data_IF_463674707200
#
_entry.id   IF_463674707200
#
_cell.length_a   1.000
_cell.length_b   1.000
_cell.length_c   1.000
_cell.angle_alpha   90.00
_cell.angle_beta   90.00
_cell.angle_gamma   90.00
#
_symmetry.space_group_name_H-M   'P 1'
#
loop_
_entity.id
_entity.type
_entity.pdbx_description
1 polymer ?
#
# COMPACT_ATOMS: atom_id res chain seq x y z
N UNK A 1 -19.58 -24.04 49.95
CA UNK A 1 -20.07 -24.10 48.69
C UNK A 1 -20.08 -22.66 48.01
N UNK A 2 -20.11 -21.28 48.61
CA UNK A 2 -20.20 -19.94 47.91
C UNK A 2 -18.47 -19.70 47.53
N UNK A 3 -17.82 -20.09 48.29
CA UNK A 3 -16.38 -19.66 47.88
C UNK A 3 -15.93 -20.75 46.73
N UNK A 4 -16.21 -21.53 46.38
CA UNK A 4 -16.23 -22.70 45.20
C UNK A 4 -16.25 -22.00 43.75
N UNK A 5 -18.00 -21.25 44.11
CA UNK A 5 -18.81 -20.87 42.83
C UNK A 5 -18.29 -19.93 42.60
N UNK A 6 -17.89 -18.96 43.42
CA UNK A 6 -17.06 -17.54 43.27
C UNK A 6 -15.50 -17.68 42.15
N UNK A 7 -14.89 -18.48 42.93
CA UNK A 7 -13.71 -18.90 41.98
C UNK A 7 -13.89 -19.56 40.74
N UNK A 8 -14.88 -20.26 40.36
CA UNK A 8 -15.39 -21.01 39.19
C UNK A 8 -15.59 -19.67 38.60
N UNK A 9 -16.42 -19.09 38.81
CA UNK A 9 -17.37 -17.90 37.48
C UNK A 9 -16.08 -17.05 37.13
N UNK A 10 -15.14 -16.88 38.30
CA UNK A 10 -13.47 -15.79 38.37
C UNK A 10 -13.04 -16.59 37.02
N UNK A 11 -12.46 -17.86 36.85
CA UNK A 11 -11.99 -18.42 35.66
C UNK A 11 -13.04 -18.70 34.67
N UNK A 12 -13.95 -18.82 34.99
CA UNK A 12 -15.02 -18.78 33.36
C UNK A 12 -14.44 -17.31 32.64
N UNK A 13 -14.66 -16.22 33.73
CA UNK A 13 -14.38 -14.83 33.03
C UNK A 13 -12.97 -14.38 32.30
N UNK A 14 -12.18 -15.36 33.15
CA UNK A 14 -10.73 -15.05 32.73
C UNK A 14 -10.46 -15.51 31.40
N UNK A 15 -11.10 -17.15 31.38
CA UNK A 15 -10.87 -17.58 30.01
C UNK A 15 -11.49 -17.20 29.21
N UNK A 16 -12.88 -16.52 29.38
CA UNK A 16 -13.53 -15.56 28.22
C UNK A 16 -13.19 -14.55 27.51
N UNK A 17 -12.18 -13.71 28.62
CA UNK A 17 -11.83 -12.61 28.22
C UNK A 17 -11.05 -12.68 27.71
N UNK A 18 -9.39 -13.95 27.66
CA UNK A 18 -8.42 -14.58 27.03
C UNK A 18 -8.68 -15.03 25.53
N UNK A 19 -10.13 -15.21 25.34
CA UNK A 19 -10.86 -15.79 24.23
C UNK A 19 -10.99 -14.87 23.35
N UNK A 20 -11.41 -13.75 23.95
CA UNK A 20 -11.87 -12.66 23.26
C UNK A 20 -11.14 -11.96 22.68
N UNK A 21 -9.57 -11.83 23.39
CA UNK A 21 -8.85 -11.27 23.17
C UNK A 21 -7.61 -12.03 22.18
N UNK A 22 -7.67 -13.24 21.87
CA UNK A 22 -7.18 -14.05 21.16
C UNK A 22 -7.86 -14.37 19.48
N UNK A 23 -9.24 -14.26 19.88
CA UNK A 23 -10.18 -14.18 18.66
C UNK A 23 -10.91 -12.85 18.20
N UNK A 24 -9.80 -11.51 18.74
CA UNK A 24 -10.46 -10.38 18.16
C UNK A 24 -10.12 -10.69 16.59
N UNK A 25 -11.10 -10.48 15.65
CA UNK A 25 -10.71 -10.31 14.30
C UNK A 25 -10.24 -9.11 13.92
N UNK A 26 -8.76 -9.82 13.42
CA UNK A 26 -7.78 -8.24 12.53
C UNK A 26 -8.75 -7.12 12.19
N UNK A 27 -9.01 -6.06 13.08
CA UNK A 27 -9.02 -4.66 12.65
C UNK A 27 -9.05 -4.68 11.76
N UNK A 28 -9.49 -3.73 10.27
CA UNK A 28 -9.24 -3.67 9.15
C UNK A 28 -7.83 -2.98 9.46
N UNK A 29 -6.63 -2.63 9.20
CA UNK A 29 -5.49 -1.99 9.71
C UNK A 29 -5.50 -1.13 8.25
N UNK A 30 -6.43 -0.17 8.60
CA UNK A 30 -6.44 1.02 7.35
C UNK A 30 -5.05 1.64 7.33
N UNK A 31 -4.85 1.62 5.78
CA UNK A 31 -2.91 2.37 5.88
C UNK A 31 -3.06 3.55 5.52
N UNK A 32 -2.86 4.15 6.94
CA UNK A 32 -2.89 5.54 7.69
C UNK A 32 -1.02 5.58 7.47
N UNK A 33 -0.85 7.50 8.37
CA UNK A 33 0.16 7.62 8.36
C UNK A 33 0.64 6.92 9.64
N UNK A 34 1.97 6.25 9.92
CA UNK A 34 2.47 6.04 11.15
C UNK A 34 2.26 4.77 11.40
N UNK A 35 1.69 4.13 10.46
CA UNK A 35 0.90 2.24 10.35
C UNK A 35 2.00 1.58 9.49
N UNK A 36 1.92 0.44 9.73
CA UNK A 36 2.84 -0.43 8.92
C UNK A 36 1.64 -0.15 7.59
N UNK A 37 2.58 -0.37 6.30
CA UNK A 37 1.96 -0.44 5.51
C UNK A 37 1.25 -2.08 5.20
N UNK A 38 -0.01 -2.07 4.83
CA UNK A 38 -0.88 -3.36 4.31
C UNK A 38 -0.37 -4.02 3.29
N UNK A 39 0.04 -4.84 3.70
CA UNK A 39 0.83 -5.99 2.75
C UNK A 39 -0.11 -6.55 1.60
N UNK A 40 0.28 -6.97 0.54
CA UNK A 40 -0.58 -7.55 -0.66
C UNK A 40 0.38 -8.30 -1.92
N UNK A 41 -0.67 -8.70 -2.39
CA UNK A 41 0.42 -9.75 -3.49
C UNK A 41 -0.92 -9.72 -4.45
N UNK A 42 -0.69 -8.58 -6.12
CA UNK A 42 -1.30 -8.22 -6.80
C UNK A 42 -0.42 -9.10 -8.23
N UNK A 43 -1.07 -9.48 -9.00
CA UNK A 43 -0.22 -9.60 -10.76
C UNK A 43 0.07 -8.27 -11.42
N UNK A 44 1.52 -7.97 -11.70
CA UNK A 44 1.62 -7.74 -13.07
C UNK A 44 1.12 -7.79 -14.37
N UNK A 45 1.03 -6.75 -15.14
CA UNK A 45 0.61 -6.74 -16.54
C UNK A 45 0.87 -8.12 -17.36
N UNK A 46 2.11 -8.86 -16.94
CA UNK A 46 2.51 -9.90 -17.24
C UNK A 46 1.84 -11.67 -16.80
N UNK A 47 1.27 -11.26 -15.87
CA UNK A 47 0.82 -12.04 -14.60
C UNK A 47 1.41 -12.75 -14.19
N UNK A 48 2.88 -11.99 -13.78
CA UNK A 48 3.40 -12.23 -12.27
C UNK A 48 3.00 -11.91 -11.13
N UNK A 49 3.16 -12.33 -10.05
CA UNK A 49 2.78 -12.18 -8.63
C UNK A 49 4.05 -11.35 -8.00
N UNK A 50 3.44 -10.11 -7.79
CA UNK A 50 4.30 -9.09 -7.02
C UNK A 50 3.39 -8.76 -5.59
N UNK A 51 4.45 -8.56 -4.35
CA UNK A 51 3.86 -8.16 -3.03
C UNK A 51 4.75 -7.14 -2.86
N UNK A 52 4.39 -6.12 -2.15
CA UNK A 52 4.59 -5.17 -1.17
C UNK A 52 5.80 -5.62 -0.60
N UNK A 53 5.89 -6.75 0.08
CA UNK A 53 7.00 -7.63 0.89
C UNK A 53 8.21 -7.34 0.17
N UNK A 54 7.89 -7.64 -1.44
CA UNK A 54 9.14 -8.25 -2.19
C UNK A 54 10.16 -6.81 -1.97
N UNK A 55 10.00 -5.69 -1.76
CA UNK A 55 10.21 -4.57 -1.40
C UNK A 55 11.09 -4.02 -0.14
N UNK A 56 10.78 -4.88 0.89
CA UNK A 56 11.96 -4.95 2.06
C UNK A 56 13.02 -4.27 2.16
N UNK A 57 13.25 -3.15 2.92
CA UNK A 57 14.17 -2.61 2.73
C UNK A 57 14.56 -1.27 2.33
N UNK A 58 13.75 -1.21 1.41
CA UNK A 58 13.87 0.23 0.44
C UNK A 58 12.69 0.88 1.06
N UNK A 59 13.03 1.92 0.68
CA UNK A 59 12.14 3.09 0.76
C UNK A 59 11.16 3.42 -0.34
N UNK A 60 10.00 3.40 -0.72
CA UNK A 60 8.92 3.04 -1.28
C UNK A 60 8.13 4.01 -1.44
N UNK A 61 8.07 4.32 -3.18
CA UNK A 61 6.73 5.27 -3.46
C UNK A 61 5.90 4.38 -3.57
N UNK A 62 4.52 4.24 -3.10
CA UNK A 62 3.49 3.72 -3.43
C UNK A 62 2.02 4.14 -4.26
N UNK A 63 2.17 4.40 -5.68
CA UNK A 63 1.24 5.16 -6.16
C UNK A 63 -0.22 4.23 -6.72
N UNK A 64 -1.18 5.27 -6.50
CA UNK A 64 -2.17 4.44 -7.27
C UNK A 64 -2.93 5.03 -7.82
N UNK A 65 -3.27 5.00 -9.25
CA UNK A 65 -3.46 5.33 -11.03
C UNK A 65 -4.70 4.90 -11.48
N UNK A 66 -4.84 5.39 -12.56
CA UNK A 66 -5.57 4.91 -13.67
C UNK A 66 -5.49 5.36 -15.02
N UNK A 67 -5.61 4.96 -16.15
CA UNK A 67 -5.19 5.17 -17.54
C UNK A 67 -6.54 6.33 -18.04
N UNK A 68 -7.26 6.53 -17.57
CA UNK A 68 -8.33 7.87 -17.67
C UNK A 68 -7.74 9.16 -16.61
N UNK A 69 -6.77 8.92 -16.03
CA UNK A 69 -6.40 9.57 -14.89
C UNK A 69 -5.45 10.68 -15.52
N UNK A 70 -5.91 12.06 -15.63
CA UNK A 70 -5.35 12.94 -16.80
C UNK A 70 -4.12 13.56 -15.65
N UNK A 71 -4.28 13.88 -14.52
CA UNK A 71 -3.13 14.17 -13.08
C UNK A 71 -2.16 12.91 -13.39
N UNK A 72 -2.38 11.71 -13.13
CA UNK A 72 -1.67 10.14 -13.27
C UNK A 72 -0.46 10.49 -14.42
N UNK A 73 -1.31 10.80 -15.50
CA UNK A 73 -0.42 10.42 -16.44
C UNK A 73 0.75 11.74 -16.70
N UNK A 74 0.44 12.64 -15.87
CA UNK A 74 1.29 14.06 -16.13
C UNK A 74 2.29 13.96 -15.24
N UNK A 75 2.24 13.04 -13.83
CA UNK A 75 2.94 12.77 -12.88
C UNK A 75 4.17 11.34 -13.34
N UNK A 76 3.55 10.69 -14.17
CA UNK A 76 4.33 9.35 -14.83
C UNK A 76 5.91 9.96 -15.02
N UNK A 77 5.94 10.84 -15.76
CA UNK A 77 7.67 11.04 -16.06
C UNK A 77 8.83 10.69 -15.13
N UNK A 78 7.85 11.98 -14.03
CA UNK A 78 8.87 12.25 -12.95
C UNK A 78 8.69 10.98 -11.74
N UNK A 79 7.71 10.09 -11.88
CA UNK A 79 8.23 8.74 -10.95
C UNK A 79 9.21 7.73 -12.28
N UNK A 80 9.01 7.79 -12.87
CA UNK A 80 10.26 7.05 -14.12
C UNK A 80 11.47 7.63 -13.63
N UNK A 81 11.58 9.02 -13.95
CA UNK A 81 12.83 9.40 -13.48
C UNK A 81 12.99 9.13 -12.00
N UNK A 82 12.29 9.20 -10.87
CA UNK A 82 12.69 8.87 -9.36
C UNK A 82 13.08 7.22 -9.64
N UNK A 83 12.38 6.32 -10.29
CA UNK A 83 12.63 5.19 -10.32
C UNK A 83 14.46 4.64 -11.00
N UNK A 84 14.30 5.46 -11.89
CA UNK A 84 15.68 5.53 -12.55
C UNK A 84 16.97 5.78 -11.83
N UNK A 85 16.58 6.84 -11.31
CA UNK A 85 17.89 7.89 -10.51
C UNK A 85 18.26 7.30 -9.19
N UNK A 86 17.41 6.46 -8.35
CA UNK A 86 17.58 5.68 -7.07
C UNK A 86 17.72 4.32 -6.63
N UNK A 87 18.25 3.25 -6.38
CA UNK A 87 18.43 2.35 -6.82
C UNK A 87 17.91 1.67 -5.70
N UNK A 88 17.92 2.53 -4.33
CA UNK A 88 17.39 2.54 -2.98
C UNK A 88 16.50 2.60 -2.99
N UNK A 89 15.42 3.34 -3.85
CA UNK A 89 13.84 3.82 -3.58
C UNK A 89 13.32 2.69 -4.61
N UNK A 90 12.00 2.32 -4.15
CA UNK A 90 11.42 1.64 -5.07
C UNK A 90 10.26 2.48 -5.48
N UNK A 91 9.76 2.57 -6.69
CA UNK A 91 8.88 3.04 -7.13
C UNK A 91 7.89 2.03 -7.62
N UNK A 92 6.65 1.30 -6.93
CA UNK A 92 5.53 0.27 -7.77
C UNK A 92 3.95 1.15 -7.04
N UNK A 93 3.52 1.23 -8.55
CA UNK A 93 2.35 1.72 -9.11
C UNK A 93 1.26 0.56 -8.68
N UNK A 94 -0.26 1.29 -8.53
CA UNK A 94 -0.91 -0.19 -8.37
C UNK A 94 -2.04 1.19 -9.48
N UNK A 95 -2.54 -0.29 -10.23
CA UNK A 95 -3.72 0.48 -11.32
C UNK A 95 -4.82 -0.38 -10.51
N UNK A 96 -5.53 0.89 -10.78
CA UNK A 96 -7.04 0.66 -10.64
C UNK A 96 -8.28 0.89 -11.88
N UNK A 97 -7.67 0.49 -12.98
CA UNK A 97 -8.23 0.27 -14.05
C UNK A 97 -7.91 -0.67 -15.35
N UNK A 98 -7.89 -2.05 -14.62
CA UNK A 98 -7.26 -3.18 -15.08
C UNK A 98 -8.46 -4.07 -15.89
N UNK A 99 -9.20 -3.87 -16.55
CA UNK A 99 -9.59 -3.99 -17.74
C UNK A 99 -8.86 -3.66 -18.69
N UNK A 100 -7.86 -2.41 -18.74
CA UNK A 100 -7.57 -2.08 -19.45
C UNK A 100 -5.87 -2.22 -20.28
N UNK A 101 -5.54 -2.52 -21.39
CA UNK A 101 -4.09 -2.94 -21.80
C UNK A 101 -3.07 -2.35 -21.14
N UNK A 102 -2.79 -2.36 -19.64
CA UNK A 102 -1.64 -1.63 -19.05
C UNK A 102 -0.42 -1.54 -19.39
N UNK A 103 -0.25 -3.33 -20.13
CA UNK A 103 1.10 -3.14 -20.36
C UNK A 103 1.45 -1.95 -21.82
N UNK A 104 0.52 -2.01 -22.68
CA UNK A 104 0.83 -1.21 -23.53
C UNK A 104 0.24 0.05 -23.24
N UNK A 105 -0.16 0.56 -22.27
CA UNK A 105 -0.18 1.99 -21.71
C UNK A 105 1.17 2.08 -21.34
N UNK A 106 1.90 1.14 -20.47
CA UNK A 106 3.22 1.67 -19.91
C UNK A 106 4.47 1.87 -20.91
N UNK A 107 4.60 0.83 -22.01
CA UNK A 107 4.82 0.66 -23.17
C UNK A 107 5.24 1.85 -23.83
N UNK A 108 3.89 2.46 -24.13
CA UNK A 108 3.80 3.83 -25.21
C UNK A 108 3.96 5.28 -24.57
N UNK A 109 4.20 5.07 -23.18
CA UNK A 109 4.46 6.27 -22.23
C UNK A 109 6.39 6.10 -22.05
N UNK A 110 6.96 4.77 -21.77
CA UNK A 110 8.34 4.28 -21.64
C UNK A 110 8.23 4.11 -20.55
N UNK A 111 7.25 3.74 -19.86
CA UNK A 111 7.27 3.95 -17.97
C UNK A 111 8.05 1.88 -17.87
N UNK A 112 9.20 2.02 -17.48
CA UNK A 112 9.89 0.84 -16.83
C UNK A 112 9.49 0.14 -14.97
N UNK A 113 8.59 1.36 -14.27
CA UNK A 113 9.18 0.67 -12.78
C UNK A 113 7.66 -0.39 -12.77
N UNK A 114 7.63 -1.16 -11.93
CA UNK A 114 6.53 -1.86 -11.55
C UNK A 114 5.58 -1.41 -11.18
N UNK A 115 4.57 -2.31 -11.84
CA UNK A 115 2.90 -2.14 -11.84
C UNK A 115 2.28 -3.14 -11.69
N UNK A 116 1.22 -2.96 -10.49
CA UNK A 116 0.55 -3.91 -10.21
C UNK A 116 -1.33 -4.26 -10.30
N UNK A 117 -1.92 -4.90 -10.08
CA UNK A 117 -3.45 -4.93 -10.95
C UNK A 117 -4.21 -4.83 -9.88
N UNK A 118 -5.23 -3.98 -9.35
CA UNK A 118 -5.74 -4.21 -8.26
C UNK A 118 -7.42 -4.30 -8.74
N UNK A 119 -7.68 -5.33 -9.69
CA UNK A 119 -8.46 -5.81 -10.49
C UNK A 119 -9.98 -5.68 -9.53
N UNK A 120 -9.85 -6.26 -7.82
CA UNK A 120 -11.02 -6.14 -7.48
C UNK A 120 -11.11 -4.75 -6.54
N UNK A 121 -10.69 -4.06 -6.85
CA UNK A 121 -10.30 -2.94 -5.98
C UNK A 121 -10.38 -2.77 -4.66
N UNK A 122 -9.34 -4.10 -3.92
CA UNK A 122 -9.52 -4.39 -2.66
C UNK A 122 -8.71 -4.01 -1.95
N UNK A 123 -6.91 -3.45 -2.90
CA UNK A 123 -6.06 -3.43 -1.67
C UNK A 123 -6.50 -1.23 -1.71
N UNK A 124 -6.86 -0.56 -3.37
CA UNK A 124 -7.57 0.73 -3.03
C UNK A 124 -8.38 0.87 -1.57
N UNK A 125 -9.14 0.10 -1.42
CA UNK A 125 -10.14 -0.01 0.16
C UNK A 125 -9.26 0.05 1.26
N UNK A 126 -8.22 -0.85 1.46
CA UNK A 126 -7.38 -0.94 2.73
C UNK A 126 -6.93 0.02 2.87
N UNK A 127 -6.10 0.97 1.44
CA UNK A 127 -5.31 1.81 1.52
C UNK A 127 -6.11 3.36 1.60
N UNK A 128 -7.66 3.35 1.64
CA UNK A 128 -8.58 4.30 1.59
C UNK A 128 -8.29 5.55 0.55
N UNK A 129 -8.14 4.78 -0.50
CA UNK A 129 -8.06 5.42 -1.66
C UNK A 129 -9.25 6.34 -2.59
N UNK A 130 -9.31 7.28 -2.12
CA UNK A 130 -11.20 8.22 -2.44
C UNK A 130 -10.57 8.86 -4.02
N UNK A 131 -9.27 9.92 -3.88
CA UNK A 131 -8.70 10.41 -5.55
C UNK A 131 -7.53 9.73 -5.87
N UNK A 132 -7.93 9.98 -7.07
CA UNK A 132 -6.35 9.61 -7.83
C UNK A 132 -5.87 10.73 -8.50
N UNK A 133 -4.32 10.83 -8.62
CA UNK A 133 -3.22 10.21 -8.21
C UNK A 133 -3.36 9.91 -6.37
N UNK A 134 -2.66 9.23 -6.12
CA UNK A 134 -2.93 9.07 -3.76
C UNK A 134 -1.43 8.05 -3.83
N UNK A 135 -0.47 8.60 -3.14
CA UNK A 135 1.05 8.28 -3.48
C UNK A 135 1.31 8.37 -1.76
N UNK A 136 1.66 7.24 -1.40
CA UNK A 136 2.15 6.68 0.19
C UNK A 136 3.34 6.47 0.33
N UNK A 137 4.47 7.17 0.65
CA UNK A 137 5.83 7.06 1.56
C UNK A 137 5.85 6.29 2.39
N UNK A 138 6.89 4.92 2.09
CA UNK A 138 7.24 3.90 2.99
C UNK A 138 8.25 3.76 3.39
N UNK A 139 8.70 4.01 4.39
CA UNK A 139 10.15 3.70 4.78
C UNK A 139 10.64 2.58 4.96
N UNK A 140 11.94 2.08 4.73
CA UNK A 140 12.58 0.43 4.94
C UNK A 140 12.17 -0.45 5.81
N UNK A 141 11.58 -0.19 7.41
CA UNK A 141 10.61 -0.60 7.96
C UNK A 141 9.37 -0.94 7.43
N UNK A 142 8.73 -0.49 6.37
CA UNK A 142 7.70 -0.99 6.09
C UNK A 142 6.30 0.17 6.67
N UNK A 143 6.72 1.34 7.42
CA UNK A 143 5.81 2.05 7.93
C UNK A 143 5.79 3.58 6.48
N UNK A 144 4.37 3.66 7.07
CA UNK A 144 3.86 4.68 5.59
C UNK A 144 4.27 6.07 6.93
N UNK A 145 4.94 6.64 6.17
CA UNK A 145 5.47 8.40 6.68
C UNK A 145 4.99 9.04 6.47
N UNK A 146 4.25 8.95 5.02
CA UNK A 146 3.25 10.01 4.11
C UNK A 146 2.20 9.79 3.31
N UNK A 147 1.41 10.09 3.31
CA UNK A 147 0.33 10.13 2.48
C UNK A 147 -0.01 11.35 1.54
N UNK A 148 0.22 11.34 0.37
CA UNK A 148 0.15 12.51 -0.96
C UNK A 148 -1.67 12.43 -1.88
N UNK A 149 -2.04 13.33 -1.96
CA UNK A 149 -3.50 13.68 -2.89
C UNK A 149 -3.32 14.50 -3.48
N UNK A 150 -3.21 13.84 -5.14
CA UNK A 150 -3.07 14.81 -6.39
C UNK A 150 -1.52 14.53 -6.52
N UNK A 151 -1.00 15.42 -7.92
CA UNK A 151 0.12 15.14 -8.79
C UNK A 151 1.12 15.86 -7.67
N UNK A 152 2.45 14.78 -8.10
CA UNK A 152 3.80 15.89 -7.28
C UNK A 152 4.67 15.89 -8.74
N UNK A 153 5.49 16.48 -8.59
CA UNK A 153 6.89 16.65 -9.31
C UNK A 153 7.74 16.01 -8.58
N UNK A 154 8.89 15.53 -9.92
CA UNK A 154 9.92 15.43 -9.18
C UNK A 154 11.03 15.36 -7.51
N UNK A 155 10.54 16.93 -7.54
CA UNK A 155 11.95 17.60 -6.22
C UNK A 155 10.87 17.04 -5.02
N UNK A 156 9.20 17.27 -5.76
CA UNK A 156 8.75 16.53 -4.48
C UNK A 156 8.43 15.61 -3.83
N UNK A 157 8.72 14.85 -4.91
CA UNK A 157 8.88 12.95 -4.83
C UNK A 157 10.16 12.75 -3.84
N UNK A 158 11.04 13.23 -4.64
CA UNK A 158 12.20 13.35 -4.14
C UNK A 158 12.63 13.94 -2.64
N UNK A 159 11.71 14.71 -2.35
CA UNK A 159 12.41 15.58 -1.14
C UNK A 159 10.98 14.54 0.41
N UNK A 160 10.07 13.95 -0.15
CA UNK A 160 9.70 12.58 0.42
C UNK A 160 10.22 11.96 0.91
N UNK A 161 10.70 10.94 -0.21
CA UNK A 161 12.11 9.96 0.11
C UNK A 161 12.98 10.22 1.22
N UNK A 162 13.52 11.52 1.29
CA UNK A 162 15.02 11.82 1.65
C UNK A 162 14.84 12.31 3.02
N UNK A 163 13.38 12.43 3.31
CA UNK A 163 12.99 12.44 4.36
C UNK A 163 12.18 11.84 5.55
N UNK A 164 12.26 10.57 5.16
CA UNK A 164 11.46 8.99 5.57
C UNK A 164 13.05 8.90 6.48
#
# INVERSE_FOLDING_TARGET
>A
MKKIIGSLLLFLLIGMAFYQVMNQPDTPVDAEVGNQAVDFTLKNPDGMDISLSDYKGKKILLNFWATWCNPCKKEMPDMEKLHQSDPDVAVLAINIDSDKDIKGFMDKLNLTFPTVLDVKGDINKKYNVVSIPTSFFINEKGVIEKKVVGIMEYQQMKKNIENM
#
